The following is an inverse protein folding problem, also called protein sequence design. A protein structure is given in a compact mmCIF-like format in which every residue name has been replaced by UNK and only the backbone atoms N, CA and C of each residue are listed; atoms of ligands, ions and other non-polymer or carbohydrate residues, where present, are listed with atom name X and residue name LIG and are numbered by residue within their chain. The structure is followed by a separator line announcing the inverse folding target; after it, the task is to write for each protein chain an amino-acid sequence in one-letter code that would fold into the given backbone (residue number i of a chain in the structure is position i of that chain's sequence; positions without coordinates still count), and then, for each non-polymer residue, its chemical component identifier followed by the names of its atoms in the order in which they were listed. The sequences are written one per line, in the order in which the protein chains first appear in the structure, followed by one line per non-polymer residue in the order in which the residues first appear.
data_IF_004278064728
#
_entry.id   IF_004278064728
#
_cell.length_a   1.000
_cell.length_b   1.000
_cell.length_c   1.000
_cell.angle_alpha   90.00
_cell.angle_beta   90.00
_cell.angle_gamma   90.00
#
_symmetry.space_group_name_H-M   'P 1'
#
loop_
_entity.id
_entity.type
_entity.pdbx_description
1 polymer ?
#
# COMPACT_ATOMS: atom_id res chain seq x y z
N UNK A 1 -76.87 -9.25 14.67
CA UNK A 1 -75.84 -10.35 13.75
C UNK A 1 -74.63 -10.52 14.35
N UNK A 2 -74.22 -11.97 14.69
CA UNK A 2 -73.26 -12.48 15.58
C UNK A 2 -71.80 -12.01 15.38
N UNK A 3 -71.11 -11.48 16.38
CA UNK A 3 -70.08 -11.10 16.79
C UNK A 3 -69.34 -12.40 17.45
N UNK A 4 -67.99 -13.41 16.72
CA UNK A 4 -67.48 -14.23 17.65
C UNK A 4 -66.01 -13.39 17.45
N UNK A 5 -65.60 -13.57 18.73
CA UNK A 5 -64.13 -13.16 19.54
C UNK A 5 -63.53 -14.49 19.57
N UNK A 6 -62.09 -14.44 19.10
CA UNK A 6 -61.32 -15.68 19.83
C UNK A 6 -60.31 -15.05 20.37
N UNK A 7 -60.16 -15.72 21.86
CA UNK A 7 -59.02 -15.37 22.10
C UNK A 7 -58.25 -16.32 22.56
N UNK A 8 -57.00 -15.56 22.29
CA UNK A 8 -55.67 -16.47 22.06
C UNK A 8 -54.95 -16.31 23.43
N UNK A 9 -54.56 -17.74 24.18
CA UNK A 9 -53.79 -17.54 25.47
C UNK A 9 -51.97 -17.20 24.92
N UNK A 10 -50.94 -16.28 25.23
CA UNK A 10 -50.35 -16.26 25.26
C UNK A 10 -49.01 -17.46 26.30
N UNK A 11 -48.28 -18.60 26.51
CA UNK A 11 -48.15 -18.95 27.23
C UNK A 11 -46.72 -18.33 27.04
N UNK A 12 -45.81 -17.89 27.85
CA UNK A 12 -44.35 -17.39 27.94
C UNK A 12 -43.76 -18.58 28.42
N UNK A 13 -42.97 -18.68 27.54
CA UNK A 13 -41.86 -19.75 28.15
C UNK A 13 -40.16 -18.99 28.70
N UNK A 14 -39.63 -18.81 29.49
CA UNK A 14 -38.78 -18.21 29.80
C UNK A 14 -37.54 -19.03 29.53
N UNK A 15 -36.48 -18.95 28.23
CA UNK A 15 -35.40 -19.59 28.36
C UNK A 15 -34.29 -18.95 29.21
N UNK A 16 -33.75 -18.90 29.83
CA UNK A 16 -32.40 -18.59 30.68
C UNK A 16 -31.09 -18.81 29.74
N UNK A 17 -30.63 -17.97 28.70
CA UNK A 17 -29.20 -18.27 28.17
C UNK A 17 -28.22 -17.82 28.65
N UNK A 18 -27.35 -18.45 29.13
CA UNK A 18 -25.77 -18.71 29.54
C UNK A 18 -25.24 -18.55 28.24
N UNK A 19 -24.48 -17.35 28.66
CA UNK A 19 -23.56 -17.08 27.47
C UNK A 19 -22.11 -17.50 28.22
N UNK A 20 -21.76 -18.31 26.81
CA UNK A 20 -20.24 -18.92 26.70
C UNK A 20 -20.02 -18.26 25.73
N UNK A 21 -18.91 -17.07 26.09
CA UNK A 21 -17.96 -16.62 24.92
C UNK A 21 -16.89 -17.69 24.00
N UNK A 22 -17.16 -17.95 23.49
CA UNK A 22 -16.35 -18.69 22.67
C UNK A 22 -15.71 -17.66 21.13
N UNK A 23 -14.64 -17.31 21.56
CA UNK A 23 -14.11 -16.85 20.31
C UNK A 23 -13.57 -17.47 19.56
N UNK A 24 -14.59 -17.98 18.39
CA UNK A 24 -14.31 -18.51 17.65
C UNK A 24 -14.02 -17.68 16.66
N UNK A 25 -12.42 -17.86 15.94
CA UNK A 25 -12.43 -17.26 14.38
C UNK A 25 -12.75 -17.87 13.23
N UNK A 26 -13.50 -16.95 12.68
CA UNK A 26 -14.57 -17.15 11.90
C UNK A 26 -13.67 -17.85 10.77
N UNK A 27 -13.39 -19.24 10.00
CA UNK A 27 -12.66 -19.42 9.32
C UNK A 27 -13.67 -18.94 7.79
N UNK A 28 -13.03 -18.63 6.98
CA UNK A 28 -13.96 -17.40 6.03
C UNK A 28 -13.60 -18.74 4.36
N UNK A 29 -14.88 -19.34 4.61
CA UNK A 29 -14.19 -20.23 3.23
C UNK A 29 -14.51 -19.81 2.20
N UNK A 30 -13.86 -19.48 1.05
CA UNK A 30 -13.90 -18.85 0.21
C UNK A 30 -15.09 -19.32 -0.79
N UNK A 31 -15.73 -18.57 -1.08
CA UNK A 31 -17.01 -18.72 -2.11
C UNK A 31 -15.97 -19.67 -3.43
N UNK A 32 -16.59 -20.87 -4.44
CA UNK A 32 -15.88 -20.99 -5.29
C UNK A 32 -16.16 -20.26 -6.58
N UNK A 33 -14.93 -19.34 -6.91
CA UNK A 33 -15.14 -19.01 -7.98
C UNK A 33 -14.31 -19.70 -8.68
N UNK A 34 -14.67 -20.31 -10.07
CA UNK A 34 -14.37 -20.93 -11.10
C UNK A 34 -13.10 -20.07 -11.47
N UNK A 35 -11.78 -20.62 -11.13
CA UNK A 35 -10.53 -20.25 -11.66
C UNK A 35 -10.64 -19.53 -13.08
N UNK A 36 -10.18 -18.35 -13.40
CA UNK A 36 -9.85 -18.30 -15.01
C UNK A 36 -9.05 -19.44 -15.96
N UNK A 37 -9.98 -19.75 -17.00
CA UNK A 37 -9.05 -20.84 -17.81
C UNK A 37 -7.62 -20.17 -18.00
N UNK A 38 -6.55 -21.24 -17.75
CA UNK A 38 -5.29 -20.98 -18.11
C UNK A 38 -4.83 -20.40 -19.59
N UNK A 39 -4.48 -19.22 -19.38
CA UNK A 39 -4.13 -18.40 -20.66
C UNK A 39 -5.15 -17.34 -21.24
N UNK A 40 -6.19 -17.10 -19.95
CA UNK A 40 -7.35 -15.99 -20.50
C UNK A 40 -6.42 -14.44 -19.44
N UNK A 41 -6.64 -13.44 -19.38
CA UNK A 41 -6.11 -12.04 -18.41
C UNK A 41 -7.11 -12.27 -17.60
N UNK A 42 -7.01 -12.48 -16.21
CA UNK A 42 -7.84 -12.32 -15.32
C UNK A 42 -9.25 -10.68 -15.59
N UNK A 43 -8.45 -9.50 -16.01
CA UNK A 43 -9.38 -8.45 -16.32
C UNK A 43 -9.87 -8.94 -17.32
N UNK A 44 -11.67 -8.62 -17.77
CA UNK A 44 -12.48 -9.36 -18.70
C UNK A 44 -12.84 -7.93 -18.86
N UNK A 45 -13.32 -7.00 -18.06
CA UNK A 45 -14.05 -5.25 -18.94
C UNK A 45 -13.26 -4.58 -19.52
N UNK A 46 -13.91 -3.81 -20.26
CA UNK A 46 -13.08 -3.49 -21.32
C UNK A 46 -12.37 -2.40 -20.78
N UNK A 47 -11.31 -1.76 -21.54
CA UNK A 47 -10.67 -0.89 -21.07
C UNK A 47 -11.39 0.76 -21.00
N UNK A 48 -10.50 1.73 -20.07
CA UNK A 48 -10.82 2.83 -20.37
C UNK A 48 -10.27 3.90 -21.44
N UNK A 49 -9.02 3.34 -21.80
CA UNK A 49 -8.16 4.18 -23.15
C UNK A 49 -8.04 2.63 -24.19
N UNK A 50 -7.80 3.43 -25.10
CA UNK A 50 -7.48 2.34 -26.12
C UNK A 50 -5.93 2.29 -26.48
N UNK A 51 -5.64 2.77 -25.81
CA UNK A 51 -3.98 2.72 -25.70
C UNK A 51 -3.09 1.64 -25.69
N UNK A 52 -1.89 1.47 -26.80
CA UNK A 52 -1.49 0.25 -27.29
C UNK A 52 -0.44 0.01 -26.28
N UNK A 53 0.05 -1.19 -25.59
CA UNK A 53 1.05 -1.17 -24.83
C UNK A 53 2.09 -0.83 -25.79
N UNK A 54 3.55 -0.48 -24.87
CA UNK A 54 4.70 -0.52 -25.29
C UNK A 54 5.65 -1.92 -26.12
N UNK A 55 5.00 -3.09 -24.93
CA UNK A 55 5.85 -4.11 -25.68
C UNK A 55 4.23 -5.45 -25.24
N UNK A 56 4.74 -6.49 -25.90
CA UNK A 56 3.99 -7.32 -25.46
C UNK A 56 3.82 -7.64 -23.71
N UNK A 57 2.35 -7.92 -22.83
CA UNK A 57 2.65 -8.50 -21.45
C UNK A 57 2.95 -7.64 -20.86
N UNK A 58 2.69 -6.32 -21.08
CA UNK A 58 2.64 -5.12 -20.49
C UNK A 58 1.33 -5.10 -19.45
N UNK A 59 0.64 -5.13 -20.16
CA UNK A 59 -1.17 -5.40 -19.54
C UNK A 59 -1.86 -6.52 -19.96
N UNK A 60 -2.53 -6.99 -18.96
CA UNK A 60 -4.06 -8.20 -19.48
C UNK A 60 -2.96 -9.40 -19.63
N UNK A 61 -1.76 -9.82 -18.57
CA UNK A 61 -1.58 -11.15 -19.15
C UNK A 61 -2.11 -12.22 -18.29
N UNK A 62 -1.49 -13.00 -18.93
CA UNK A 62 -2.14 -14.54 -18.71
C UNK A 62 -3.11 -14.50 -17.04
N UNK A 63 -3.73 -14.76 -16.89
CA UNK A 63 -4.27 -15.55 -15.20
C UNK A 63 -3.75 -17.06 -14.78
N UNK A 64 -3.25 -16.73 -13.68
CA UNK A 64 -2.59 -17.87 -13.15
C UNK A 64 -3.12 -18.09 -11.78
N UNK A 65 -3.04 -19.66 -11.37
CA UNK A 65 -4.18 -19.62 -10.12
C UNK A 65 -2.81 -20.58 -8.60
N UNK A 66 -3.42 -20.07 -7.85
CA UNK A 66 -2.30 -20.70 -6.43
C UNK A 66 -2.93 -21.93 -6.63
N UNK A 67 -2.18 -23.04 -6.15
CA UNK A 67 -2.77 -24.89 -6.15
C UNK A 67 -2.21 -25.37 -4.90
N UNK A 68 -1.74 -24.93 -4.15
CA UNK A 68 -1.34 -25.37 -2.79
C UNK A 68 -2.47 -24.78 -1.83
N UNK A 69 -3.33 -25.24 -1.26
CA UNK A 69 -4.12 -24.94 -0.80
C UNK A 69 -3.84 -23.91 0.44
N UNK A 70 -4.76 -22.92 0.58
CA UNK A 70 -4.33 -21.61 1.67
C UNK A 70 -5.47 -21.38 2.17
N UNK A 71 -5.66 -20.81 3.62
CA UNK A 71 -6.55 -20.32 3.78
C UNK A 71 -6.62 -19.01 5.08
N UNK A 72 -7.36 -18.41 4.78
CA UNK A 72 -7.88 -16.76 5.17
C UNK A 72 -8.27 -17.11 6.21
N UNK A 73 -7.80 -16.19 7.57
CA UNK A 73 -8.35 -16.05 8.83
C UNK A 73 -8.43 -14.45 9.12
N UNK A 74 -9.34 -14.34 9.87
CA UNK A 74 -9.18 -12.52 10.75
C UNK A 74 -8.69 -12.75 12.09
N UNK A 75 -7.74 -11.89 11.84
CA UNK A 75 -6.79 -12.09 13.32
C UNK A 75 -7.49 -10.85 14.14
N UNK A 76 -8.19 -9.48 13.25
CA UNK A 76 -8.50 -8.56 14.07
C UNK A 76 -9.76 -8.17 13.14
N UNK A 77 -11.04 -7.51 14.08
CA UNK A 77 -11.62 -6.14 13.22
C UNK A 77 -11.59 -5.02 14.32
N UNK A 78 -10.74 -4.95 14.75
CA UNK A 78 -10.79 -3.82 15.75
C UNK A 78 -10.39 -2.45 15.49
N UNK A 79 -9.12 -2.59 13.95
CA UNK A 79 -8.20 -1.38 13.84
C UNK A 79 -9.21 0.07 13.12
N UNK A 80 -8.86 1.09 13.38
CA UNK A 80 -9.47 1.99 12.91
C UNK A 80 -8.64 2.83 12.05
N UNK A 81 -8.94 2.68 10.84
CA UNK A 81 -8.81 2.62 9.70
C UNK A 81 -7.11 2.68 9.66
N UNK A 82 -6.73 1.33 9.62
CA UNK A 82 -5.44 1.51 9.31
C UNK A 82 -4.86 1.98 7.77
N UNK A 83 -3.03 1.98 7.91
CA UNK A 83 -2.70 2.31 7.22
C UNK A 83 -1.49 1.70 6.64
N UNK A 84 -0.85 1.76 7.03
CA UNK A 84 0.86 1.00 7.24
C UNK A 84 0.81 -0.20 8.66
N UNK A 85 1.26 -1.01 8.16
CA UNK A 85 1.98 -2.71 8.47
C UNK A 85 3.08 -2.87 8.54
N UNK A 86 3.49 -3.33 9.46
CA UNK A 86 5.47 -3.65 9.28
C UNK A 86 5.20 -4.90 10.95
N UNK A 87 6.48 -6.16 10.41
CA UNK A 87 6.79 -7.03 11.37
C UNK A 87 7.56 -6.29 12.68
N UNK A 88 7.63 -6.47 13.78
CA UNK A 88 8.15 -6.76 14.82
C UNK A 88 8.93 -8.00 14.82
N UNK A 89 10.06 -7.56 15.27
CA UNK A 89 11.30 -9.01 15.07
C UNK A 89 10.68 -10.05 16.09
N UNK A 90 9.96 -10.31 17.18
CA UNK A 90 8.91 -11.08 17.97
C UNK A 90 7.96 -11.78 17.43
N UNK A 91 7.50 -11.12 15.58
CA UNK A 91 6.02 -11.91 15.40
C UNK A 91 5.08 -11.01 15.32
N UNK A 92 4.92 -10.05 16.13
CA UNK A 92 4.20 -9.18 16.25
C UNK A 92 4.00 -8.20 15.22
N UNK A 93 2.68 -7.21 14.68
CA UNK A 93 2.73 -6.25 13.73
C UNK A 93 2.27 -4.83 14.79
N UNK A 94 3.00 -4.16 13.83
CA UNK A 94 2.84 -2.83 14.12
C UNK A 94 2.05 -2.10 13.46
N UNK A 95 1.35 -1.51 13.57
CA UNK A 95 0.25 -0.74 12.26
C UNK A 95 0.15 0.71 12.50
N UNK A 96 -0.10 1.82 12.05
CA UNK A 96 0.12 2.82 11.83
C UNK A 96 -2.19 2.93 11.31
N UNK A 97 -2.70 4.17 12.28
CA UNK A 97 -3.91 4.00 12.23
C UNK A 97 -4.02 5.85 11.68
N UNK A 98 -4.45 6.02 10.78
CA UNK A 98 -4.77 7.40 10.05
C UNK A 98 -4.90 8.17 10.72
N UNK A 99 -6.00 8.31 11.64
CA UNK A 99 -5.65 9.47 12.44
C UNK A 99 -4.83 10.01 13.22
N UNK A 100 -3.66 9.21 13.57
CA UNK A 100 -2.44 9.74 14.09
C UNK A 100 -2.43 8.82 15.41
N UNK A 101 -2.78 7.21 15.50
CA UNK A 101 -1.83 6.29 16.46
C UNK A 101 -1.46 5.20 15.83
N UNK A 102 -0.48 4.60 16.49
CA UNK A 102 0.09 2.58 16.01
C UNK A 102 -0.74 2.27 17.24
N UNK A 103 -0.79 0.44 16.66
CA UNK A 103 -1.23 -0.30 17.51
C UNK A 103 -0.24 -1.38 17.08
N UNK A 104 0.20 -2.26 18.38
CA UNK A 104 0.70 -3.75 18.40
C UNK A 104 -0.26 -4.42 18.24
N UNK A 105 -0.01 -5.11 17.12
CA UNK A 105 -1.23 -6.33 17.21
C UNK A 105 -0.50 -7.85 17.20
N UNK A 106 -1.41 -8.68 17.87
CA UNK A 106 -0.71 -10.13 18.22
C UNK A 106 -1.23 -10.87 17.50
N UNK A 107 -0.59 -11.97 17.16
CA UNK A 107 -1.25 -13.14 15.68
C UNK A 107 -2.40 -13.66 16.95
N UNK A 108 -2.56 -13.95 17.59
CA UNK A 108 -3.11 -14.29 18.55
C UNK A 108 -4.85 -13.70 18.34
N UNK A 109 -4.52 -12.30 17.69
CA UNK A 109 -5.81 -11.92 17.60
C UNK A 109 -6.36 -10.44 18.84
N UNK A 110 -5.40 -10.50 19.52
CA UNK A 110 -5.49 -9.57 20.63
C UNK A 110 -4.44 -8.20 20.30
N UNK A 111 -5.06 -6.95 20.19
CA UNK A 111 -4.79 -5.50 20.10
C UNK A 111 -4.39 -5.01 20.99
N UNK A 112 -2.76 -4.00 21.29
CA UNK A 112 -2.91 -3.40 22.36
C UNK A 112 -3.13 -1.83 22.06
N UNK A 113 -2.74 -1.22 23.21
CA UNK A 113 -3.64 0.25 23.29
C UNK A 113 -3.25 0.97 22.27
N UNK A 114 -3.99 1.97 21.80
CA UNK A 114 -3.58 3.15 21.29
C UNK A 114 -2.24 3.61 21.45
N UNK A 115 -0.95 3.89 20.72
CA UNK A 115 -0.15 4.47 21.05
C UNK A 115 -0.34 5.95 20.17
N UNK A 116 -0.52 7.59 20.90
CA UNK A 116 -0.53 8.23 20.33
C UNK A 116 0.51 9.30 20.97
N UNK A 117 1.50 9.06 21.89
CA UNK A 117 2.30 10.16 22.59
C UNK A 117 3.78 9.74 22.04
N UNK A 118 3.92 10.92 21.20
CA UNK A 118 5.77 10.78 20.36
C UNK A 118 4.95 10.68 19.17
N UNK A 119 3.79 11.06 18.85
CA UNK A 119 3.72 11.01 17.25
C UNK A 119 3.59 12.31 17.17
N UNK A 120 4.02 12.68 15.89
CA UNK A 120 3.81 14.12 15.97
C UNK A 120 2.37 14.70 15.15
N UNK A 121 1.71 15.77 15.40
CA UNK A 121 0.18 16.36 14.35
C UNK A 121 0.04 15.58 13.25
N UNK A 122 -1.29 14.96 12.85
CA UNK A 122 -0.66 14.81 11.29
C UNK A 122 -2.06 15.43 11.10
N UNK A 123 -2.14 15.52 9.71
CA UNK A 123 -3.69 15.91 8.85
C UNK A 123 -4.25 14.86 8.76
N UNK A 124 -5.54 14.37 8.95
CA UNK A 124 -5.98 13.36 8.98
C UNK A 124 -6.72 13.47 7.64
N UNK A 125 -7.36 14.72 7.16
CA UNK A 125 -8.29 14.34 5.97
C UNK A 125 -8.17 14.07 4.92
N UNK A 126 -8.88 13.92 3.87
CA UNK A 126 -8.67 13.22 3.16
C UNK A 126 -8.20 11.55 2.44
N UNK A 127 -6.69 12.10 2.05
CA UNK A 127 -5.64 10.88 1.65
C UNK A 127 -4.76 10.83 2.84
N UNK A 128 -4.83 12.13 3.71
CA UNK A 128 -3.52 12.27 4.60
C UNK A 128 -3.91 11.72 5.67
N UNK A 129 -3.17 11.61 6.66
CA UNK A 129 -3.08 10.67 8.33
C UNK A 129 -1.25 10.50 8.56
N UNK A 130 -1.71 9.32 9.67
CA UNK A 130 -0.46 8.79 9.62
C UNK A 130 -0.53 7.87 8.51
N UNK A 131 0.78 7.53 8.02
CA UNK A 131 1.11 6.70 6.29
C UNK A 131 1.41 5.54 6.96
N UNK A 132 2.60 5.47 6.63
CA UNK A 132 3.37 3.79 6.11
C UNK A 132 4.27 4.17 7.12
N UNK A 133 5.17 3.09 7.26
CA UNK A 133 6.01 2.92 8.73
C UNK A 133 6.93 1.45 8.29
N UNK A 134 8.61 1.58 8.88
CA UNK A 134 9.47 0.58 9.02
C UNK A 134 10.29 1.15 10.40
N UNK A 135 10.52 -0.69 10.51
CA UNK A 135 11.68 -0.24 11.78
C UNK A 135 12.91 -0.46 11.38
N UNK A 136 14.03 0.11 12.05
CA UNK A 136 15.04 -0.08 11.86
C UNK A 136 15.79 -1.14 11.50
N UNK A 137 16.74 -1.79 10.86
CA UNK A 137 17.54 -3.36 10.80
C UNK A 137 17.84 -3.58 11.84
N UNK A 138 18.18 -2.63 13.14
CA UNK A 138 18.88 -2.84 14.30
C UNK A 138 17.74 -2.75 15.42
N UNK A 139 16.25 -3.16 15.02
CA UNK A 139 14.94 -2.40 15.91
C UNK A 139 15.11 -3.51 17.50
N UNK A 140 15.78 -4.47 17.60
CA UNK A 140 16.11 -5.07 18.61
C UNK A 140 17.11 -5.11 19.56
N UNK A 141 17.97 -3.98 19.30
CA UNK A 141 18.63 -3.42 20.22
C UNK A 141 18.15 -2.06 20.06
N UNK A 142 17.71 -0.74 19.25
CA UNK A 142 17.47 0.50 19.45
C UNK A 142 16.29 0.86 19.25
N UNK A 143 15.29 -0.33 19.19
CA UNK A 143 13.93 0.19 19.16
C UNK A 143 13.45 1.19 17.98
N UNK A 144 14.15 1.65 17.46
CA UNK A 144 13.86 2.71 16.66
C UNK A 144 12.46 2.18 15.42
N UNK A 145 11.75 3.18 15.51
CA UNK A 145 10.68 3.11 13.93
C UNK A 145 10.39 4.55 13.22
N UNK A 146 10.51 4.28 12.19
CA UNK A 146 10.48 5.16 11.17
C UNK A 146 9.48 5.33 10.53
N UNK A 147 8.33 6.41 10.31
CA UNK A 147 7.05 6.83 9.43
C UNK A 147 6.82 8.17 8.47
N UNK A 148 5.93 8.04 8.08
CA UNK A 148 5.31 8.99 7.01
C UNK A 148 4.24 9.56 7.71
N UNK A 149 4.05 10.72 7.07
CA UNK A 149 2.47 11.32 7.85
C UNK A 149 2.46 12.72 6.72
N UNK A 150 1.20 13.29 7.09
CA UNK A 150 1.24 14.24 6.45
C UNK A 150 1.27 15.49 7.38
N UNK A 151 1.81 16.36 7.33
CA UNK A 151 2.06 17.21 8.26
C UNK A 151 1.38 18.86 7.21
N UNK A 152 0.55 19.61 8.78
CA UNK A 152 0.40 21.40 7.88
C UNK A 152 1.39 22.24 8.27
N UNK A 153 1.51 23.10 7.31
CA UNK A 153 2.37 23.75 6.78
C UNK A 153 1.90 24.86 6.39
N UNK A 154 2.79 26.45 6.29
CA UNK A 154 2.05 27.07 5.59
C UNK A 154 2.13 27.11 4.35
N UNK A 155 0.62 27.01 3.60
CA UNK A 155 0.78 27.23 2.37
C UNK A 155 -0.07 25.82 1.93
N UNK A 156 -0.53 24.95 2.84
CA UNK A 156 -1.15 24.07 2.93
C UNK A 156 -0.92 22.28 3.62
N UNK A 157 -0.82 21.61 3.09
CA UNK A 157 -0.02 20.21 3.86
C UNK A 157 1.06 19.53 3.27
N UNK A 158 1.73 18.65 3.71
CA UNK A 158 3.20 18.18 2.79
C UNK A 158 3.51 16.92 3.46
N UNK A 159 3.40 15.55 2.53
CA UNK A 159 4.69 14.74 3.19
C UNK A 159 6.00 14.77 3.78
N UNK A 160 5.46 14.36 5.29
CA UNK A 160 7.03 14.61 6.25
C UNK A 160 7.27 12.92 6.41
N UNK A 161 8.24 12.73 6.96
CA UNK A 161 9.18 11.49 7.51
C UNK A 161 9.11 12.20 8.99
N UNK A 162 8.87 11.17 10.15
CA UNK A 162 9.49 11.48 11.67
C UNK A 162 10.14 9.86 11.55
N UNK A 163 11.15 10.04 12.55
CA UNK A 163 11.92 8.78 13.37
C UNK A 163 11.03 8.78 15.08
N UNK A 164 11.63 7.98 15.64
CA UNK A 164 11.07 8.09 17.20
C UNK A 164 11.49 6.52 17.60
N UNK A 165 12.07 6.12 18.71
CA UNK A 165 12.10 4.96 19.73
C UNK A 165 10.65 4.56 20.59
N UNK A 166 10.08 3.12 20.15
CA UNK A 166 9.09 2.71 21.02
C UNK A 166 9.47 2.19 22.16
N UNK A 167 9.15 2.97 22.93
CA UNK A 167 9.24 2.68 24.55
C UNK A 167 9.31 1.54 25.37
N UNK A 168 9.94 0.84 26.17
CA UNK A 168 10.35 -0.51 26.43
C UNK A 168 9.08 -0.84 27.19
N UNK A 169 7.93 -0.26 27.69
CA UNK A 169 6.84 -0.41 27.52
C UNK A 169 5.47 -0.31 26.77
N UNK A 170 5.77 0.25 25.19
CA UNK A 170 4.89 0.13 24.32
C UNK A 170 4.05 0.83 24.35
N UNK A 171 4.43 2.25 25.05
CA UNK A 171 3.07 3.06 25.27
C UNK A 171 3.40 4.26 24.80
N UNK A 172 4.32 4.67 24.31
CA UNK A 172 5.26 6.01 23.66
C UNK A 172 6.05 6.04 22.80
N UNK A 173 6.08 6.85 21.43
CA UNK A 173 7.67 6.84 20.75
C UNK A 173 8.04 8.23 22.02
N UNK A 174 9.32 7.54 22.05
CA UNK A 174 10.50 8.66 22.53
C UNK A 174 11.52 9.23 21.59
N UNK A 175 12.17 10.70 22.07
CA UNK A 175 13.24 10.70 21.03
C UNK A 175 12.27 11.31 19.76
N UNK A 176 11.24 11.84 19.78
CA UNK A 176 10.70 11.61 18.19
C UNK A 176 11.01 12.58 17.38
N UNK A 177 11.47 12.76 15.97
CA UNK A 177 11.97 13.49 15.60
C UNK A 177 11.16 14.06 13.65
N UNK A 178 11.36 15.08 13.29
CA UNK A 178 10.51 15.23 11.65
C UNK A 178 12.21 15.41 11.27
N UNK A 179 12.55 14.43 10.03
CA UNK A 179 13.52 14.16 9.39
C UNK A 179 13.69 14.95 8.12
N UNK A 180 12.33 14.76 7.57
CA UNK A 180 12.16 15.19 6.18
C UNK A 180 10.87 15.51 5.94
N UNK A 181 10.77 16.63 4.90
CA UNK A 181 9.63 17.56 4.35
C UNK A 181 9.64 17.39 3.35
N UNK A 182 8.84 16.60 2.22
CA UNK A 182 8.72 17.18 1.12
C UNK A 182 7.77 18.36 0.24
N UNK A 183 8.95 19.10 -0.02
CA UNK A 183 8.68 20.45 -0.30
C UNK A 183 8.24 20.79 -1.64
N UNK A 184 7.77 21.66 -2.03
CA UNK A 184 6.65 22.77 -1.26
C UNK A 184 5.49 22.12 -0.76
N UNK A 185 4.70 22.98 0.19
CA UNK A 185 3.43 22.20 1.14
C UNK A 185 2.24 23.16 0.04
N UNK A 186 1.15 22.24 -0.46
CA UNK A 186 0.62 22.02 -1.63
C UNK A 186 -1.02 22.04 -0.83
N UNK A 187 -1.76 23.36 -1.12
CA UNK A 187 -3.14 23.02 -0.43
C UNK A 187 -3.97 22.42 -1.17
N UNK A 188 -3.86 20.83 -0.54
CA UNK A 188 -4.22 19.28 -1.17
C UNK A 188 -4.47 18.58 0.16
N UNK A 189 -5.76 17.56 0.13
CA UNK A 189 -5.14 16.65 1.16
C UNK A 189 -5.12 15.12 0.54
N UNK A 190 -4.82 15.06 -1.16
CA UNK A 190 -4.71 13.66 -1.46
C UNK A 190 -3.24 13.50 -1.75
N UNK A 191 -2.88 12.29 -2.63
CA UNK A 191 -1.52 12.00 -3.30
C UNK A 191 -0.42 12.54 -2.27
N UNK A 192 -0.16 11.31 -1.00
CA UNK A 192 0.73 12.23 -0.15
C UNK A 192 1.59 10.55 -0.66
N UNK A 193 1.62 9.62 -1.36
CA UNK A 193 2.42 8.62 -1.61
C UNK A 193 2.63 7.91 -0.22
N UNK A 194 3.26 8.15 0.48
CA UNK A 194 3.53 7.85 1.94
C UNK A 194 3.83 6.37 2.73
N UNK A 195 4.73 5.60 1.48
CA UNK A 195 5.68 4.35 1.61
C UNK A 195 7.15 4.54 2.03
N UNK A 196 7.88 4.07 3.01
CA UNK A 196 8.71 3.86 3.33
C UNK A 196 9.20 2.51 3.58
N UNK A 197 10.65 2.34 3.55
CA UNK A 197 11.55 1.04 3.56
C UNK A 197 12.74 1.84 3.40
N UNK A 198 14.11 0.66 4.23
CA UNK A 198 15.12 0.30 4.23
C UNK A 198 15.73 0.08 2.95
N UNK A 199 16.65 0.63 2.33
CA UNK A 199 17.82 -0.47 1.15
C UNK A 199 18.55 -0.56 2.09
N UNK A 200 19.41 -1.83 0.96
CA UNK A 200 20.16 -2.72 1.56
C UNK A 200 21.72 -1.78 2.18
N UNK A 201 21.52 -0.55 2.09
CA UNK A 201 23.00 0.36 2.61
C UNK A 201 22.10 0.92 3.95
N UNK A 202 21.00 0.46 4.72
CA UNK A 202 20.55 1.32 5.50
C UNK A 202 20.09 2.47 5.57
N UNK A 203 19.44 3.25 4.26
CA UNK A 203 19.08 4.36 3.85
C UNK A 203 17.60 4.00 3.51
N UNK A 204 17.16 5.43 4.03
CA UNK A 204 15.25 5.66 3.60
C UNK A 204 15.33 5.56 2.17
N UNK A 205 14.18 4.65 1.70
CA UNK A 205 13.47 4.90 0.29
C UNK A 205 11.89 5.38 0.75
N UNK A 206 11.59 6.69 0.29
CA UNK A 206 10.29 7.44 0.88
C UNK A 206 9.20 7.64 -0.78
N UNK A 207 8.33 7.32 -0.69
CA UNK A 207 7.46 7.84 -1.63
C UNK A 207 6.57 9.32 -1.39
N UNK A 208 6.55 10.07 -2.44
CA UNK A 208 6.04 11.14 -2.39
C UNK A 208 5.18 11.38 -3.41
N UNK A 209 3.66 11.84 -3.33
CA UNK A 209 3.21 12.17 -4.70
C UNK A 209 2.84 13.33 -4.82
N UNK A 210 2.17 13.48 -5.90
CA UNK A 210 2.36 14.99 -6.82
C UNK A 210 0.70 15.34 -6.20
N UNK A 211 0.46 15.37 -5.25
CA UNK A 211 -1.03 16.07 -4.51
C UNK A 211 -1.96 16.35 -5.08
N UNK A 212 -2.65 15.39 -6.38
CA UNK A 212 -3.65 15.65 -7.20
C UNK A 212 -4.04 17.17 -7.49
N UNK A 213 -2.77 17.84 -7.84
CA UNK A 213 -3.64 19.27 -7.88
C UNK A 213 -3.08 19.32 -9.33
N UNK A 214 -4.01 20.21 -10.34
CA UNK A 214 -3.99 20.44 -11.39
C UNK A 214 -2.91 21.45 -11.70
N UNK A 215 -2.55 22.30 -10.97
CA UNK A 215 -1.48 23.22 -11.35
C UNK A 215 -0.33 22.86 -11.56
N UNK A 216 -0.56 21.65 -10.41
CA UNK A 216 1.17 21.71 -9.47
C UNK A 216 1.38 20.46 -9.99
N UNK A 217 0.80 19.67 -10.70
CA UNK A 217 0.74 18.31 -10.82
C UNK A 217 2.45 18.22 -12.05
N UNK A 218 2.87 19.16 -12.75
CA UNK A 218 3.94 19.06 -13.37
C UNK A 218 4.86 19.11 -12.37
N UNK A 219 5.23 19.33 -11.59
CA UNK A 219 6.36 19.77 -10.70
C UNK A 219 6.44 17.62 -9.87
N UNK A 220 5.76 17.06 -10.49
CA UNK A 220 6.74 15.82 -10.76
C UNK A 220 7.74 15.14 -11.55
N UNK A 221 7.32 16.32 -12.71
CA UNK A 221 8.89 16.31 -13.53
C UNK A 221 10.04 17.62 -12.93
N UNK A 222 9.33 18.49 -11.99
CA UNK A 222 10.50 19.73 -11.34
C UNK A 222 11.42 18.21 -10.76
N UNK A 223 13.02 19.06 -11.14
CA UNK A 223 13.74 18.54 -10.25
C UNK A 223 14.35 19.43 -8.93
N UNK A 224 13.63 20.51 -8.60
CA UNK A 224 13.32 21.25 -7.64
C UNK A 224 12.19 21.06 -6.72
N UNK A 225 11.65 20.34 -6.61
CA UNK A 225 10.26 19.73 -5.88
C UNK A 225 10.19 18.54 -5.60
N UNK A 226 10.50 18.54 -4.16
CA UNK A 226 10.37 16.58 -3.86
C UNK A 226 8.86 16.01 -3.62
N UNK A 227 7.63 16.35 -4.96
CA UNK A 227 6.39 15.61 -4.82
C UNK A 227 6.61 15.32 -5.95
N UNK A 228 5.59 14.04 -6.39
CA UNK A 228 5.94 13.11 -7.14
C UNK A 228 6.87 12.01 -7.35
N UNK A 229 7.69 11.97 -6.40
CA UNK A 229 9.04 11.26 -6.22
C UNK A 229 9.36 10.08 -5.44
N UNK A 230 9.91 9.32 -5.72
CA UNK A 230 11.07 8.33 -4.74
C UNK A 230 12.28 9.52 -4.26
N UNK A 231 12.42 9.77 -2.68
CA UNK A 231 13.72 10.22 -2.05
C UNK A 231 14.24 9.22 -1.70
N UNK A 232 16.05 9.26 -1.59
CA UNK A 232 16.51 8.28 -0.91
C UNK A 232 17.48 9.24 0.45
N UNK A 233 17.06 9.11 1.47
CA UNK A 233 17.74 9.59 2.56
C UNK A 233 18.51 9.39 3.96
N UNK A 234 19.35 9.57 4.66
CA UNK A 234 19.58 9.18 5.35
C UNK A 234 18.98 8.79 6.74
N UNK A 235 19.25 7.77 7.68
CA UNK A 235 18.48 8.03 9.03
C UNK A 235 18.24 9.31 9.63
N UNK A 236 19.06 10.42 9.02
CA UNK A 236 18.81 11.37 9.96
C UNK A 236 18.31 12.67 8.62
N UNK A 237 17.87 11.83 8.03
CA UNK A 237 17.01 12.86 6.76
C UNK A 237 17.89 13.57 5.58
N UNK A 238 19.54 13.72 6.07
CA UNK A 238 19.81 14.28 5.22
C UNK A 238 19.97 13.23 3.69
N UNK A 239 20.24 14.25 2.64
CA UNK A 239 20.36 12.67 1.06
C UNK A 239 21.30 12.25 1.22
N UNK A 240 21.26 11.43 1.36
CA UNK A 240 21.59 9.75 1.27
C UNK A 240 23.26 9.89 0.21
N UNK A 241 24.34 9.65 0.49
CA UNK A 241 25.49 9.32 -0.42
C UNK A 241 24.89 8.28 -1.80
N UNK A 242 25.67 8.51 -2.57
CA UNK A 242 25.38 7.73 -3.74
C UNK A 242 24.36 8.08 -4.56
N UNK A 243 23.12 8.58 -4.14
CA UNK A 243 22.30 9.62 -4.95
C UNK A 243 22.51 9.71 -6.27
N UNK A 244 21.79 9.56 -7.35
CA UNK A 244 21.57 10.01 -9.12
C UNK A 244 22.01 11.33 -8.71
N UNK A 245 22.49 12.48 -9.91
CA UNK A 245 22.50 13.62 -10.34
C UNK A 245 21.35 14.01 -11.29
N UNK A 246 20.20 14.95 -11.03
CA UNK A 246 19.81 15.66 -11.76
C UNK A 246 20.13 16.72 -12.67
N UNK A 247 19.89 16.70 -13.97
CA UNK A 247 20.30 17.75 -14.50
C UNK A 247 19.32 18.88 -14.02
N UNK A 248 19.65 19.97 -14.00
CA UNK A 248 18.73 21.30 -13.65
C UNK A 248 19.53 22.14 -12.27
N UNK A 249 19.21 23.74 -12.75
CA UNK A 249 19.52 23.97 -11.05
C UNK A 249 18.65 24.08 -9.97
N UNK A 250 19.53 24.05 -9.08
CA UNK A 250 19.08 23.37 -7.82
C UNK A 250 18.16 22.26 -7.41
N UNK A 251 18.58 21.48 -8.65
CA UNK A 251 17.94 20.17 -7.93
C UNK A 251 18.25 19.23 -6.37
N UNK A 252 17.64 19.07 -6.22
CA UNK A 252 17.21 18.24 -5.38
C UNK A 252 18.17 17.01 -5.03
N UNK A 253 19.16 17.17 -3.91
CA UNK A 253 20.18 15.69 -3.66
C UNK A 253 19.41 14.94 -3.46
N UNK A 254 18.34 14.71 -2.61
CA UNK A 254 17.91 13.51 -1.85
C UNK A 254 16.82 12.43 -3.28
N UNK A 255 16.78 13.48 -4.15
CA UNK A 255 16.04 12.26 -5.46
C UNK A 255 16.53 10.98 -5.54
N UNK A 256 15.83 10.05 -6.19
CA UNK A 256 16.33 9.29 -6.59
C UNK A 256 15.56 8.61 -7.50
N UNK A 257 14.38 9.20 -8.07
CA UNK A 257 13.73 8.68 -9.06
C UNK A 257 12.50 9.92 -9.29
N UNK A 258 11.79 10.32 -10.27
CA UNK A 258 11.19 11.45 -10.59
C UNK A 258 9.72 10.94 -11.85
N UNK A 259 8.90 11.54 -11.91
CA UNK A 259 7.96 11.83 -12.37
C UNK A 259 6.56 10.83 -12.37
N UNK A 260 6.69 10.34 -10.59
CA UNK A 260 5.56 9.62 -10.54
C UNK A 260 4.13 10.01 -9.65
N UNK A 261 3.42 9.87 -9.85
CA UNK A 261 1.49 10.63 -9.84
C UNK A 261 1.55 10.53 -8.30
N UNK A 262 1.42 9.09 -7.63
CA UNK A 262 0.89 8.71 -6.41
C UNK A 262 1.49 7.37 -6.04
N UNK A 263 2.22 6.94 -5.50
CA UNK A 263 3.16 5.76 -5.31
C UNK A 263 2.81 5.69 -3.69
N UNK A 264 2.17 4.49 -3.98
CA UNK A 264 1.06 3.51 -2.53
C UNK A 264 1.70 2.47 -2.16
N UNK A 265 2.96 1.71 -2.72
CA UNK A 265 3.39 0.39 -2.70
C UNK A 265 4.83 0.49 -3.27
N UNK A 266 5.90 0.11 -2.13
CA UNK A 266 7.70 -0.03 -2.23
C UNK A 266 7.89 -1.14 -1.55
N UNK A 267 8.77 -2.39 -2.49
CA UNK A 267 8.99 -3.51 -2.03
C UNK A 267 10.53 -3.08 -2.69
N UNK A 268 11.15 -4.13 -1.93
CA UNK A 268 12.42 -4.83 -2.56
C UNK A 268 12.71 -6.34 -3.30
N UNK A 269 13.00 -6.32 -4.28
CA UNK A 269 12.97 -7.62 -4.89
C UNK A 269 13.66 -8.79 -4.10
N UNK A 270 13.33 -9.73 -3.24
CA UNK A 270 14.25 -10.46 -2.12
C UNK A 270 15.77 -10.98 -3.11
N UNK A 271 15.69 -11.75 -3.74
CA UNK A 271 16.44 -12.13 -4.38
C UNK A 271 17.86 -10.86 -4.90
N UNK A 272 17.05 -10.25 -6.33
CA UNK A 272 17.98 -9.16 -7.24
C UNK A 272 18.12 -7.90 -6.39
N UNK A 273 16.96 -7.62 -5.13
CA UNK A 273 17.46 -5.86 -4.77
C UNK A 273 16.25 -4.85 -4.88
N UNK A 274 15.80 -5.19 -6.36
CA UNK A 274 15.52 -4.32 -7.08
C UNK A 274 14.34 -3.55 -6.12
N UNK A 275 14.38 -2.13 -6.48
CA UNK A 275 13.04 -1.36 -6.12
C UNK A 275 11.94 -1.60 -6.96
N UNK A 276 10.62 -1.74 -6.27
CA UNK A 276 9.44 -2.01 -7.11
C UNK A 276 8.95 -0.71 -6.46
N UNK A 277 7.83 -0.09 -7.28
CA UNK A 277 6.73 0.26 -6.72
C UNK A 277 5.39 0.24 -7.88
N UNK A 278 3.86 0.41 -6.83
CA UNK A 278 2.69 0.41 -7.80
C UNK A 278 2.60 1.95 -7.17
N UNK A 279 1.73 2.51 -8.31
CA UNK A 279 1.38 3.64 -7.86
C UNK A 279 -0.29 3.83 -9.01
N UNK A 280 -1.15 4.55 -8.41
CA UNK A 280 -2.37 5.46 -8.83
C UNK A 280 -2.52 5.67 -10.22
N UNK A 281 -2.95 5.42 -11.24
CA UNK A 281 -3.05 6.35 -12.39
C UNK A 281 -4.41 7.05 -12.57
N UNK A 282 -4.53 7.79 -13.31
CA UNK A 282 -5.93 8.48 -13.59
C UNK A 282 -7.35 7.72 -13.46
N UNK A 283 -7.72 7.68 -14.86
CA UNK A 283 -9.15 6.96 -14.94
C UNK A 283 -8.15 5.79 -16.04
N UNK A 284 -7.88 4.87 -15.85
CA UNK A 284 -7.12 3.56 -16.12
C UNK A 284 -5.13 3.92 -15.88
N UNK A 285 -4.52 3.35 -16.42
CA UNK A 285 -3.37 2.99 -16.38
C UNK A 285 -2.29 3.58 -14.80
N UNK A 286 -3.49 2.33 -13.84
CA UNK A 286 -2.31 2.00 -12.77
C UNK A 286 -1.17 1.46 -12.86
N UNK A 287 -0.14 1.75 -12.03
CA UNK A 287 1.09 1.38 -12.51
C UNK A 287 2.04 -0.03 -11.33
N UNK A 288 2.87 -0.92 -12.22
CA UNK A 288 4.00 -0.98 -11.44
C UNK A 288 5.05 -1.18 -11.92
N UNK A 289 6.16 -0.29 -11.03
CA UNK A 289 7.51 0.23 -12.03
C UNK A 289 8.59 -0.62 -11.24
N UNK A 290 9.75 -0.91 -12.00
CA UNK A 290 10.75 -1.36 -11.07
C UNK A 290 11.51 -0.16 -11.53
N UNK A 291 11.70 0.62 -10.31
CA UNK A 291 12.63 1.73 -10.21
C UNK A 291 13.89 1.74 -10.38
N UNK A 292 14.31 2.33 -11.18
CA UNK A 292 15.70 2.59 -11.23
C UNK A 292 16.27 4.10 -10.83
N UNK A 293 17.02 4.08 -10.42
CA UNK A 293 18.08 5.49 -9.77
C UNK A 293 18.50 6.48 -10.90
N UNK A 294 18.01 7.53 -10.60
CA UNK A 294 17.91 8.82 -12.40
C UNK A 294 17.32 8.63 -12.51
N UNK A 295 16.12 7.57 -12.71
CA UNK A 295 14.93 7.31 -13.82
C UNK A 295 13.82 8.57 -13.57
N UNK A 296 13.36 8.99 -14.68
CA UNK A 296 11.70 9.51 -14.81
C UNK A 296 10.63 8.49 -15.15
N UNK A 297 9.53 8.81 -14.60
CA UNK A 297 8.66 8.10 -14.98
C UNK A 297 7.38 8.54 -15.42
N UNK A 298 7.85 9.29 -16.15
CA UNK A 298 6.90 10.09 -16.71
C UNK A 298 5.87 10.71 -16.52
N UNK A 299 5.20 10.89 -15.70
CA UNK A 299 3.78 11.54 -15.19
C UNK A 299 3.95 13.05 -14.85
N UNK A 300 3.49 14.15 -15.05
CA UNK A 300 2.13 13.90 -16.12
C UNK A 300 2.26 13.82 -17.80
N UNK A 301 3.17 13.88 -18.02
CA UNK A 301 3.76 13.61 -19.67
C UNK A 301 3.01 12.53 -20.24
N UNK A 302 3.53 11.56 -19.81
CA UNK A 302 3.46 10.10 -20.03
C UNK A 302 2.06 9.36 -19.39
N UNK A 303 1.04 8.57 -19.86
CA UNK A 303 0.17 8.10 -19.06
C UNK A 303 -0.33 6.75 -19.99
N UNK A 304 -1.12 5.36 -19.18
CA UNK A 304 -1.82 4.89 -19.91
C UNK A 304 -3.25 5.30 -19.45
N UNK A 305 -3.65 6.56 -18.51
CA UNK A 305 -4.77 6.64 -18.28
C UNK A 305 -5.40 7.85 -18.93
N UNK A 306 -6.79 8.09 -18.77
CA UNK A 306 -7.38 9.15 -19.38
C UNK A 306 -7.66 10.55 -17.67
N UNK A 307 -7.67 11.46 -18.10
CA UNK A 307 -8.67 12.72 -17.32
C UNK A 307 -10.22 12.18 -16.54
N UNK A 308 -10.32 12.38 -15.45
CA UNK A 308 -11.60 11.41 -14.98
C UNK A 308 -12.57 12.35 -15.82
N UNK A 309 -12.98 12.94 -16.63
CA UNK A 309 -13.93 13.64 -17.72
C UNK A 309 -13.64 13.03 -19.17
N UNK A 310 -12.90 12.14 -19.10
CA UNK A 310 -12.39 10.98 -20.01
C UNK A 310 -11.74 11.80 -20.92
N UNK A 311 -11.39 13.13 -21.22
CA UNK A 311 -10.31 13.49 -21.87
C UNK A 311 -8.53 12.78 -21.74
N UNK A 312 -7.60 13.24 -22.36
CA UNK A 312 -6.29 13.03 -22.37
C UNK A 312 -5.81 13.61 -21.85
N UNK A 313 -4.46 12.83 -20.90
CA UNK A 313 -4.01 13.62 -19.94
C UNK A 313 -2.71 14.18 -20.62
N UNK A 314 -2.76 15.80 -20.73
CA UNK A 314 -1.97 16.32 -21.34
C UNK A 314 -1.65 16.10 -23.20
N UNK A 315 -0.66 15.53 -23.49
CA UNK A 315 -0.69 15.77 -25.09
C UNK A 315 -1.29 13.93 -25.43
N UNK A 316 -1.63 13.08 -24.40
CA UNK A 316 -2.46 12.09 -24.75
C UNK A 316 -1.26 10.65 -25.22
N UNK A 317 -0.09 11.08 -24.66
CA UNK A 317 0.87 9.96 -25.02
C UNK A 317 1.23 8.96 -23.93
N UNK A 318 1.82 8.31 -24.82
CA UNK A 318 1.71 6.68 -23.42
C UNK A 318 4.15 6.58 -23.15
N UNK A 319 4.38 7.25 -24.28
CA UNK A 319 5.44 6.82 -24.41
C UNK A 319 6.13 8.14 -25.12
N UNK A 320 7.53 8.45 -24.20
CA UNK A 320 8.40 9.28 -24.18
C UNK A 320 10.42 9.09 -24.33
N UNK A 321 11.18 9.46 -25.09
CA UNK A 321 12.34 9.36 -24.81
C UNK A 321 13.08 9.54 -23.52
N UNK A 322 13.54 9.34 -22.81
CA UNK A 322 14.19 9.93 -21.62
C UNK A 322 13.72 9.50 -20.41
N UNK A 323 12.10 9.04 -20.64
CA UNK A 323 11.45 8.50 -19.67
C UNK A 323 10.69 6.74 -20.01
N UNK A 324 10.74 6.29 -18.74
CA UNK A 324 11.16 4.41 -18.12
C UNK A 324 9.06 4.08 -18.64
N UNK A 325 9.25 3.06 -19.27
CA UNK A 325 7.99 2.63 -18.88
C UNK A 325 7.45 1.57 -17.96
N UNK A 326 6.16 1.64 -17.44
CA UNK A 326 5.84 0.70 -16.61
C UNK A 326 6.11 -0.39 -16.59
N UNK A 327 6.73 -1.62 -15.86
CA UNK A 327 6.54 -2.53 -15.84
C UNK A 327 5.10 -3.85 -16.24
N UNK A 328 4.57 -3.25 -15.64
CA UNK A 328 2.65 -3.87 -15.95
C UNK A 328 2.03 -2.23 -15.64
N UNK A 329 0.89 -2.36 -16.11
CA UNK A 329 -0.49 -1.66 -15.94
C UNK A 329 -1.86 -2.21 -15.86
N UNK A 330 -2.95 -1.74 -15.24
CA UNK A 330 -4.21 -1.53 -15.02
C UNK A 330 -4.48 -0.80 -15.45
N UNK A 331 -5.69 -1.32 -16.87
CA UNK A 331 -6.91 -0.07 -16.86
C UNK A 331 -7.95 -1.48 -17.61
N UNK A 332 -9.37 -1.43 -16.92
CA UNK A 332 -9.78 -0.73 -15.45
C UNK A 332 -8.62 -0.30 -14.69
N UNK A 333 -8.48 0.13 -13.41
CA UNK A 333 -7.84 0.68 -12.51
C UNK A 333 -7.84 -0.45 -11.29
N UNK A 334 -7.04 -0.53 -10.57
CA UNK A 334 -7.55 -1.51 -8.99
C UNK A 334 -7.42 -0.44 -8.36
N UNK A 335 -6.48 0.61 -8.14
CA UNK A 335 -6.18 1.25 -7.11
C UNK A 335 -5.16 0.78 -6.29
N UNK A 336 -3.56 0.06 -6.76
CA UNK A 336 -2.99 -0.52 -6.00
C UNK A 336 -2.28 0.34 -4.96
N UNK A 337 -1.88 -0.37 -3.65
CA UNK A 337 -1.84 0.16 -2.36
C UNK A 337 -0.60 -0.52 -1.75
N UNK A 338 -0.18 -0.83 -0.84
CA UNK A 338 1.08 -1.56 -0.18
C UNK A 338 1.14 -2.77 -0.63
N UNK A 339 2.53 -2.81 -0.76
CA UNK A 339 3.04 -4.33 -1.81
C UNK A 339 3.75 -5.12 -1.01
N UNK A 340 4.32 -6.55 -0.70
CA UNK A 340 5.01 -6.83 -0.53
C UNK A 340 5.45 -8.06 -1.48
N UNK A 341 6.83 -8.42 -1.54
CA UNK A 341 7.44 -10.01 -1.94
C UNK A 341 6.96 -10.99 -1.36
N UNK A 342 6.82 -12.06 -1.78
CA UNK A 342 6.69 -13.47 -0.75
C UNK A 342 8.36 -14.02 -0.58
N UNK A 343 8.94 -14.17 0.08
CA UNK A 343 10.02 -14.92 1.02
C UNK A 343 10.27 -16.32 1.28
N UNK A 344 8.93 -16.18 1.64
CA UNK A 344 8.87 -18.02 1.88
C UNK A 344 8.84 -18.98 1.34
N UNK A 345 8.51 -20.46 1.58
CA UNK A 345 8.44 -21.72 0.85
C UNK A 345 7.47 -22.44 1.49
N UNK A 346 6.15 -21.68 2.29
CA UNK A 346 4.70 -22.62 3.04
C UNK A 346 3.98 -22.53 1.56
N UNK A 347 4.13 -21.88 0.49
CA UNK A 347 3.39 -21.92 -0.37
C UNK A 347 4.09 -21.42 -2.22
N UNK A 348 4.85 -23.21 -2.21
CA UNK A 348 5.96 -22.87 -3.57
C UNK A 348 6.21 -22.20 -4.35
N UNK A 349 4.51 -21.78 -5.09
CA UNK A 349 4.32 -20.99 -5.90
C UNK A 349 4.18 -19.03 -5.98
N UNK A 350 4.31 -18.95 -4.71
CA UNK A 350 4.54 -17.67 -4.25
C UNK A 350 5.59 -17.40 -4.16
N UNK A 351 6.14 -18.00 -4.18
CA UNK A 351 8.31 -17.59 -3.94
C UNK A 351 8.44 -16.30 -5.08
N UNK A 352 8.97 -15.60 -4.42
CA UNK A 352 9.43 -14.21 -5.66
C UNK A 352 8.09 -13.74 -6.19
N UNK A 353 6.99 -13.60 -5.69
CA UNK A 353 5.67 -12.91 -6.40
C UNK A 353 5.45 -12.20 -5.95
N UNK A 354 5.05 -10.96 -6.45
CA UNK A 354 4.57 -9.67 -5.85
C UNK A 354 3.54 -9.81 -5.25
N UNK A 355 2.82 -9.23 -4.50
CA UNK A 355 1.29 -9.12 -3.46
C UNK A 355 0.90 -8.02 -3.39
N UNK A 356 0.14 -7.33 -3.84
CA UNK A 356 -0.10 -5.74 -3.92
C UNK A 356 -1.89 -5.91 -3.36
N UNK A 357 -1.76 -5.07 -2.48
CA UNK A 357 -3.48 -4.55 -1.57
C UNK A 357 -4.03 -3.77 -2.79
N UNK A 358 -5.43 -3.88 -3.16
CA UNK A 358 -6.37 -3.25 -4.40
C UNK A 358 -7.06 -2.70 -3.29
N UNK A 359 -7.24 -1.20 -3.60
CA UNK A 359 -8.51 -0.24 -2.99
C UNK A 359 -9.84 -0.15 -3.71
N UNK A 360 -9.69 -0.07 -4.91
CA UNK A 360 -11.29 -0.50 -5.89
C UNK A 360 -11.36 -1.73 -6.46
N UNK A 361 -10.29 -2.29 -6.81
CA UNK A 361 -10.86 -3.78 -7.03
C UNK A 361 -11.27 -4.63 -6.17
N UNK A 362 -10.94 -4.48 -4.90
CA UNK A 362 -10.91 -5.00 -3.72
C UNK A 362 -10.75 -6.42 -3.41
N UNK A 363 -9.58 -6.16 -3.98
CA UNK A 363 -8.82 -8.12 -4.05
C UNK A 363 -7.12 -7.68 -3.78
N UNK A 364 -6.43 -8.79 -3.79
CA UNK A 364 -4.95 -8.67 -3.33
C UNK A 364 -4.27 -9.47 -5.07
N UNK A 365 -4.26 -8.51 -5.34
CA UNK A 365 -3.29 -8.74 -6.72
C UNK A 365 -1.99 -9.27 -6.49
N UNK A 366 -2.30 -11.19 -7.04
CA UNK A 366 -0.52 -11.45 -6.81
C UNK A 366 0.54 -11.02 -8.62
N UNK A 367 1.34 -10.79 -8.65
CA UNK A 367 2.05 -10.72 -10.22
C UNK A 367 3.33 -11.94 -9.76
N UNK A 368 3.33 -12.49 -10.94
CA UNK A 368 4.67 -13.34 -11.49
C UNK A 368 5.44 -12.56 -12.00
N UNK A 369 6.45 -12.09 -11.81
CA UNK A 369 7.53 -11.96 -12.18
C UNK A 369 8.63 -12.75 -12.92
N UNK A 370 8.99 -12.70 -13.94
CA UNK A 370 10.54 -13.59 -14.32
C UNK A 370 11.34 -12.18 -14.68
N UNK A 371 12.46 -12.37 -14.62
CA UNK A 371 13.38 -11.63 -15.30
C UNK A 371 13.01 -10.07 -15.94
N UNK A 372 12.23 -9.94 -14.29
CA UNK A 372 11.93 -8.31 -14.79
C UNK A 372 10.34 -8.36 -14.87
N UNK A 373 10.03 -9.06 -16.24
CA UNK A 373 8.72 -8.74 -17.05
C UNK A 373 7.40 -9.55 -16.02
N UNK A 374 6.70 -9.00 -15.95
CA UNK A 374 4.96 -9.85 -15.52
C UNK A 374 4.88 -10.41 -16.13
N UNK A 375 4.75 -11.94 -15.69
CA UNK A 375 4.25 -13.23 -16.73
C UNK A 375 2.68 -13.57 -16.52
N UNK A 376 2.21 -13.46 -15.07
CA UNK A 376 1.12 -13.48 -15.08
C UNK A 376 0.31 -12.78 -13.70
N UNK A 377 -1.60 -12.89 -13.55
CA UNK A 377 -1.60 -12.29 -12.75
C UNK A 377 -2.74 -13.30 -12.30
N UNK A 378 -2.78 -13.05 -10.81
CA UNK A 378 -3.74 -13.84 -9.41
C UNK A 378 -4.13 -12.50 -9.05
N UNK A 379 -5.88 -13.15 -9.05
CA UNK A 379 -6.69 -11.40 -7.64
C UNK A 379 -7.55 -12.97 -6.39
N UNK A 380 -6.57 -12.84 -5.53
CA UNK A 380 -7.20 -13.05 -3.99
C UNK A 380 -7.86 -12.31 -3.37
N UNK A 381 -8.66 -13.27 -2.85
CA UNK A 381 -9.45 -12.64 -1.66
C UNK A 381 -10.83 -11.61 -2.21
N UNK A 382 -11.17 -11.92 -3.94
CA UNK A 382 -12.09 -10.80 -4.58
C UNK A 382 -13.74 -11.20 -3.86
N UNK A 383 -14.01 -12.18 -2.82
CA UNK A 383 -15.20 -12.83 -2.40
C UNK A 383 -15.20 -11.59 -1.15
N UNK A 384 -14.09 -11.28 -0.32
CA UNK A 384 -14.35 -10.19 0.79
C UNK A 384 -14.83 -9.20 0.25
N UNK A 385 -14.58 -8.60 -0.60
CA UNK A 385 -15.25 -7.30 -0.70
C UNK A 385 -14.64 -6.08 -0.33
N UNK A 386 -12.69 -6.43 0.29
CA UNK A 386 -12.11 -5.53 0.98
C UNK A 386 -11.75 -4.86 0.60
N UNK A 387 -11.10 -3.55 0.67
CA UNK A 387 -10.50 -2.35 0.32
C UNK A 387 -9.23 -2.18 0.86
N UNK A 388 -7.86 -3.51 0.19
CA UNK A 388 -6.73 -3.64 1.18
C UNK A 388 -5.92 -2.58 1.13
N UNK A 389 -5.12 -2.31 1.67
CA UNK A 389 -4.45 -1.29 2.74
C UNK A 389 -3.05 -1.28 2.29
N UNK A 390 -2.86 -2.05 2.91
CA UNK A 390 -1.48 -2.71 3.14
C UNK A 390 -1.34 -4.37 3.50
N UNK A 391 -0.21 -4.87 3.11
CA UNK A 391 0.79 -6.23 3.02
C UNK A 391 2.16 -6.65 3.45
N UNK A 392 2.16 -7.28 4.31
CA UNK A 392 3.68 -7.40 4.76
C UNK A 392 3.60 -9.16 4.79
N UNK A 393 4.91 -9.90 5.37
CA UNK A 393 4.74 -10.92 5.01
C UNK A 393 5.23 -11.26 6.74
N UNK A 394 4.89 -12.24 7.45
CA UNK A 394 5.28 -12.21 8.56
C UNK A 394 6.26 -12.95 9.08
N UNK A 395 6.78 -13.35 9.99
CA UNK A 395 7.68 -14.13 10.45
C UNK A 395 7.51 -15.35 10.52
N UNK A 396 6.12 -15.85 10.64
CA UNK A 396 5.54 -17.37 10.05
C UNK A 396 5.20 -17.68 8.90
N UNK A 397 6.00 -17.25 8.17
CA UNK A 397 5.53 -16.97 6.23
C UNK A 397 4.14 -17.13 6.17
N UNK A 398 3.23 -16.48 6.92
CA UNK A 398 2.27 -16.01 6.15
C UNK A 398 2.40 -14.78 5.62
N UNK A 399 0.85 -14.31 4.91
CA UNK A 399 0.58 -12.39 4.50
C UNK A 399 0.13 -12.49 5.18
N UNK A 400 0.03 -11.32 5.72
CA UNK A 400 -0.84 -10.20 6.49
C UNK A 400 -1.37 -8.75 5.80
N UNK A 401 -2.51 -8.48 5.82
CA UNK A 401 -3.35 -7.59 5.07
C UNK A 401 -4.32 -6.61 6.04
N UNK A 402 -4.01 -5.20 5.91
CA UNK A 402 -5.65 -4.66 6.22
C UNK A 402 -6.12 -4.03 5.62
N UNK A 403 -7.00 -3.33 6.22
CA UNK A 403 -7.80 -3.19 5.08
C UNK A 403 -8.41 -1.96 5.68
N UNK A 404 -9.36 -0.89 4.44
CA UNK A 404 -9.53 0.58 5.53
C UNK A 404 -10.76 -0.03 6.14
N UNK A 405 -11.49 -0.67 6.20
CA UNK A 405 -12.88 -1.50 7.07
C UNK A 405 -11.91 -1.69 8.55
N UNK A 406 -10.67 -1.79 8.80
CA UNK A 406 -10.20 -1.82 10.16
C UNK A 406 -9.83 -3.85 10.21
N UNK A 407 -10.10 -4.36 9.01
CA UNK A 407 -9.82 -5.93 9.42
C UNK A 407 -7.90 -6.08 9.26
N UNK A 408 -7.74 -7.25 9.83
CA UNK A 408 -6.41 -7.49 9.72
C UNK A 408 -6.79 -9.02 9.35
N UNK A 409 -6.27 -9.27 8.28
CA UNK A 409 -6.59 -10.55 7.67
C UNK A 409 -4.70 -11.64 7.55
N UNK A 410 -4.88 -12.75 8.17
CA UNK A 410 -3.63 -13.65 8.13
C UNK A 410 -4.14 -14.56 6.43
N UNK A 411 -3.28 -14.80 5.98
CA UNK A 411 -3.70 -15.59 4.70
C UNK A 411 -2.19 -16.33 4.76
N UNK A 412 -2.32 -17.73 4.71
CA UNK A 412 -1.12 -19.18 5.42
C UNK A 412 -1.89 -20.32 4.43
N UNK A 413 -0.80 -21.21 4.50
CA UNK A 413 -0.92 -22.46 3.67
C UNK A 413 -2.45 -23.36 4.48
N UNK A 414 -2.88 -23.88 4.09
CA UNK A 414 -4.05 -24.82 5.11
C UNK A 414 -3.36 -25.81 5.48
#
# INVERSE_FOLDING_TARGET
MKTNRFLVIMVGAMTAFSGCSSNDAENINQPEINPPSVGSPVETNPPNANYAPAFPGQTRVNGVTTVTPYQTTVVTSSLIAPWGITNLPDGRLLITEKAGSMRIVYVSGSVGNSITTGIPAVNSNGQGGLLGLCIDPQFSTNRMVYWVFSENVTGGTLTAVAKGRLSDNETAFENTTVIYRANPGINSTAHYGGRILFDATGNLLVSTGERANTPTRTLAQSVTAAIGKIVRITRDGLPASGNPTFVGAGALPELYSIGHRNPQGIALHPTTGDLWQSEHGPRGGDEINRVQAGANYGWPTITYGLEYSGQAVGSGIQQQNGMQQPAYYWDPVISPSGMTFYRGNSVPEWQNNLFIGSLSGMHIARLVIENNVVTGEERLLTGLNQRFRDITQGTDNALYAITDAGRLYRISRQ
#
